data_IF_554678090824
#
_entry.id   IF_554678090824
#
_cell.length_a   1.000
_cell.length_b   1.000
_cell.length_c   1.000
_cell.angle_alpha   90.00
_cell.angle_beta   90.00
_cell.angle_gamma   90.00
#
_symmetry.space_group_name_H-M   'P 1'
#
loop_
_entity.id
_entity.type
_entity.pdbx_description
1 polymer ?
#
# COMPACT_ATOMS: atom_id res chain seq x y z
N UNK A 1 10.80 -2.19 -4.44
CA UNK A 1 12.63 -2.11 -4.40
C UNK A 1 13.66 -2.64 -3.84
N UNK A 2 13.18 -1.83 -2.56
CA UNK A 2 14.41 -1.82 -1.46
C UNK A 2 14.42 -3.19 -0.81
N UNK A 3 13.33 -3.88 -0.25
CA UNK A 3 13.59 -4.90 -0.10
C UNK A 3 14.42 -6.49 -0.95
N UNK A 4 14.28 -6.12 -2.33
CA UNK A 4 14.96 -6.78 -3.29
C UNK A 4 16.32 -6.38 -2.67
N UNK A 5 17.10 -5.12 -3.01
CA UNK A 5 18.54 -5.02 -3.00
C UNK A 5 18.57 -5.14 -1.18
N UNK A 6 18.09 -5.56 -0.06
CA UNK A 6 18.21 -5.50 0.98
C UNK A 6 18.49 -7.17 0.86
N UNK A 7 17.56 -7.76 0.17
CA UNK A 7 17.89 -9.13 0.13
C UNK A 7 19.19 -9.66 -0.54
N UNK A 8 19.30 -9.04 -1.96
CA UNK A 8 20.92 -9.21 -2.43
C UNK A 8 22.17 -9.27 -1.52
N UNK A 9 21.78 -8.08 -0.89
CA UNK A 9 23.18 -7.88 -0.36
C UNK A 9 23.21 -8.48 1.28
N UNK A 10 22.08 -8.90 1.49
CA UNK A 10 21.91 -9.78 2.86
C UNK A 10 21.63 -11.45 2.44
N UNK A 11 21.87 -11.91 1.79
CA UNK A 11 21.59 -13.44 1.07
C UNK A 11 21.46 -14.16 2.22
N UNK A 12 22.65 -13.88 2.84
CA UNK A 12 23.46 -15.36 3.73
C UNK A 12 22.74 -15.48 4.88
N UNK A 13 21.79 -14.27 4.96
CA UNK A 13 20.80 -14.34 6.15
C UNK A 13 19.90 -14.61 5.99
N UNK A 14 19.09 -14.91 4.73
CA UNK A 14 18.05 -14.32 4.44
C UNK A 14 17.68 -15.63 3.82
N UNK A 15 18.64 -16.51 2.81
CA UNK A 15 18.74 -16.88 2.01
C UNK A 15 17.96 -18.59 2.90
N UNK A 16 17.06 -19.41 2.03
CA UNK A 16 16.45 -20.46 2.73
C UNK A 16 14.88 -19.91 3.59
N UNK A 17 14.58 -19.24 3.42
CA UNK A 17 13.51 -18.50 4.22
C UNK A 17 12.67 -17.88 3.68
N UNK A 18 11.37 -18.17 4.11
CA UNK A 18 9.98 -17.24 3.16
C UNK A 18 9.66 -16.11 4.11
N UNK A 19 9.70 -15.15 3.76
CA UNK A 19 9.30 -13.77 4.28
C UNK A 19 7.71 -12.98 4.02
N UNK A 20 6.91 -12.77 4.68
CA UNK A 20 6.19 -11.74 4.76
C UNK A 20 6.73 -10.39 4.09
N UNK A 21 6.29 -9.67 3.38
CA UNK A 21 6.91 -8.05 2.87
C UNK A 21 5.95 -6.87 3.20
N UNK A 22 6.24 -5.93 3.69
CA UNK A 22 5.20 -4.80 3.99
C UNK A 22 5.53 -4.08 4.89
N UNK A 23 4.26 -2.95 4.97
CA UNK A 23 4.74 -2.37 5.68
C UNK A 23 3.56 -2.11 7.04
N UNK A 24 4.50 -2.49 8.45
CA UNK A 24 3.63 -2.75 9.66
C UNK A 24 2.65 -2.06 10.16
N UNK A 25 2.74 -0.95 9.93
CA UNK A 25 1.82 0.45 10.31
C UNK A 25 0.49 0.72 9.34
N UNK A 26 0.37 -0.03 7.87
CA UNK A 26 -0.46 -0.41 6.93
C UNK A 26 -1.38 -1.06 7.20
N UNK A 27 -1.54 -1.94 8.03
CA UNK A 27 -2.50 -3.30 7.97
C UNK A 27 -4.02 -2.30 8.38
N UNK A 28 -4.58 -1.93 7.17
CA UNK A 28 -5.58 -0.98 7.47
C UNK A 28 -6.77 -2.33 6.62
N UNK A 29 -8.13 -1.34 7.18
CA UNK A 29 -9.00 -2.16 6.21
C UNK A 29 -9.65 -1.24 5.24
N UNK A 30 -10.30 -1.47 4.16
CA UNK A 30 -10.63 -0.48 2.86
C UNK A 30 -10.93 0.72 3.30
N UNK A 31 -12.00 0.73 4.18
CA UNK A 31 -12.85 2.09 4.94
C UNK A 31 -11.92 2.98 5.31
N UNK A 32 -10.80 2.34 6.32
CA UNK A 32 -9.91 3.21 6.66
C UNK A 32 -8.52 3.56 5.42
N UNK A 33 -8.28 3.01 4.52
CA UNK A 33 -7.77 3.41 3.39
C UNK A 33 -8.47 4.48 2.79
N UNK A 34 -9.62 4.31 2.19
CA UNK A 34 -10.83 4.99 1.92
C UNK A 34 -10.78 6.55 2.56
N UNK A 35 -10.16 6.82 3.58
CA UNK A 35 -10.88 8.01 4.88
C UNK A 35 -9.12 8.54 4.66
N UNK A 36 -8.15 7.98 4.60
CA UNK A 36 -6.67 8.34 4.05
C UNK A 36 -7.03 8.71 3.09
N UNK A 37 -7.54 8.60 2.09
CA UNK A 37 -7.38 9.07 0.59
C UNK A 37 -8.34 10.54 0.51
N UNK A 38 -9.41 10.08 1.33
CA UNK A 38 -10.92 11.43 1.97
C UNK A 38 -9.66 12.68 2.36
N UNK A 39 -9.18 12.41 2.86
CA UNK A 39 -7.59 13.37 3.49
C UNK A 39 -7.31 14.52 2.91
N UNK A 40 -6.66 13.85 1.57
CA UNK A 40 -5.89 14.44 0.89
C UNK A 40 -6.98 14.50 -0.08
N UNK A 41 -8.00 14.26 -0.91
CA UNK A 41 -8.86 14.53 -1.75
C UNK A 41 -10.55 14.43 -1.08
N UNK A 42 -10.35 16.07 -0.78
CA UNK A 42 -11.31 16.48 -0.23
C UNK A 42 -13.40 16.73 -0.22
N UNK A 43 -12.63 16.69 -1.54
CA UNK A 43 -13.90 16.56 -2.60
C UNK A 43 -14.65 15.33 -2.61
N UNK A 44 -13.61 14.37 -2.32
CA UNK A 44 -14.05 12.58 -2.42
C UNK A 44 -14.91 12.09 -1.18
N UNK A 45 -16.21 12.10 -1.72
CA UNK A 45 -17.72 11.21 -0.87
C UNK A 45 -17.35 9.48 -1.21
N UNK A 46 -17.07 9.54 0.55
CA UNK A 46 -17.39 7.70 1.04
C UNK A 46 -18.32 7.38 0.95
N UNK A 47 -19.20 6.43 0.16
CA UNK A 47 -20.37 6.47 0.75
C UNK A 47 -20.35 4.50 0.94
N UNK A 48 -20.79 3.96 2.02
CA UNK A 48 -21.01 2.84 2.50
C UNK A 48 -22.46 2.14 2.33
N UNK A 49 -21.80 0.80 1.54
CA UNK A 49 -23.40 0.09 0.91
C UNK A 49 -23.65 -1.19 1.47
N UNK A 50 -24.59 -1.23 2.65
CA UNK A 50 -24.36 -2.59 3.57
C UNK A 50 -25.56 -3.48 3.17
N UNK A 51 -25.93 -3.40 1.68
CA UNK A 51 -26.98 -4.24 1.30
C UNK A 51 -25.91 -5.37 0.57
N UNK A 52 -24.61 -5.09 -0.27
CA UNK A 52 -24.22 -5.62 -1.26
C UNK A 52 -22.91 -6.40 -0.43
N UNK A 53 -22.97 -7.82 -0.56
CA UNK A 53 -21.81 -8.79 -0.24
C UNK A 53 -20.76 -7.98 -0.58
N UNK A 54 -19.54 -7.53 -0.26
CA UNK A 54 -18.13 -7.29 -1.06
C UNK A 54 -17.61 -9.04 -1.18
N UNK A 55 -17.40 -9.13 -2.86
CA UNK A 55 -17.26 -9.95 -3.41
C UNK A 55 -15.90 -10.58 -2.93
N UNK A 56 -14.72 -9.90 -1.85
CA UNK A 56 -13.21 -9.86 -2.04
C UNK A 56 -13.29 -9.55 0.05
N UNK A 57 -13.86 -10.33 0.67
CA UNK A 57 -14.44 -10.26 1.97
C UNK A 57 -12.71 -10.47 2.55
N UNK A 58 -11.87 -10.85 2.43
CA UNK A 58 -10.45 -11.39 3.18
C UNK A 58 -10.41 -9.82 3.82
N UNK A 59 -9.99 -10.34 5.13
CA UNK A 59 -9.05 -9.58 6.28
C UNK A 59 -8.11 -10.29 5.83
N UNK A 60 -6.62 -9.83 6.23
CA UNK A 60 -5.60 -9.96 6.26
C UNK A 60 -4.69 -9.07 7.12
N UNK A 61 -4.10 -9.66 8.14
CA UNK A 61 -3.12 -9.11 9.00
C UNK A 61 -2.17 -9.85 8.61
N UNK A 62 -0.71 -8.96 8.15
CA UNK A 62 0.11 -9.28 7.51
C UNK A 62 1.55 -9.29 8.90
N UNK A 63 1.77 -9.96 9.38
CA UNK A 63 2.87 -9.50 10.25
C UNK A 63 3.85 -9.63 9.58
N UNK A 64 5.10 -8.45 9.69
CA UNK A 64 6.97 -8.32 9.38
C UNK A 64 7.85 -9.09 9.67
N UNK A 65 7.32 -8.82 11.19
CA UNK A 65 8.36 -9.48 12.13
C UNK A 65 9.62 -10.06 12.01
N UNK A 66 9.11 -11.01 10.72
CA UNK A 66 10.32 -12.18 10.91
C UNK A 66 11.31 -11.15 9.49
N UNK A 67 11.09 -10.98 8.74
CA UNK A 67 12.18 -9.74 8.11
C UNK A 67 12.41 -8.75 8.88
N UNK A 68 12.17 -7.76 9.83
CA UNK A 68 12.26 -6.83 10.46
C UNK A 68 12.96 -7.45 11.42
N UNK A 69 12.73 -8.60 12.29
CA UNK A 69 14.14 -8.93 13.35
C UNK A 69 15.85 -9.22 12.58
N UNK A 70 15.13 -9.75 11.25
CA UNK A 70 16.55 -9.90 9.83
C UNK A 70 17.28 -8.39 9.39
N UNK A 71 16.69 -7.07 9.92
CA UNK A 71 17.45 -6.05 9.81
C UNK A 71 16.63 -4.95 8.90
N UNK A 72 15.27 -5.61 8.03
CA UNK A 72 14.73 -4.93 6.89
C UNK A 72 13.21 -4.35 7.88
N UNK A 73 13.18 -3.23 7.37
CA UNK A 73 12.00 -2.44 7.45
C UNK A 73 11.70 -1.68 6.32
N UNK A 74 10.27 -1.68 6.18
CA UNK A 74 9.82 -0.75 5.07
C UNK A 74 9.81 0.29 5.86
N UNK A 75 9.88 1.63 4.84
CA UNK A 75 10.27 2.86 5.48
C UNK A 75 8.87 3.58 4.72
N UNK A 76 8.36 3.17 3.13
CA UNK A 76 7.55 4.27 2.75
C UNK A 76 6.67 4.16 3.15
N UNK A 77 5.44 5.45 3.89
CA UNK A 77 4.53 5.18 4.72
C UNK A 77 3.51 5.22 3.41
N UNK A 78 2.36 5.00 4.05
CA UNK A 78 0.93 4.66 2.85
C UNK A 78 0.79 5.78 2.48
N UNK A 79 0.95 7.45 3.03
CA UNK A 79 0.57 8.54 2.84
C UNK A 79 1.25 9.04 1.67
N UNK A 80 2.74 8.58 1.46
CA UNK A 80 3.44 8.73 0.43
C UNK A 80 2.80 8.51 -1.24
N UNK A 81 2.20 7.20 -0.68
CA UNK A 81 2.02 6.41 -2.02
C UNK A 81 0.37 6.85 -2.62
N UNK A 82 -0.05 7.37 -1.57
CA UNK A 82 -1.15 7.50 -1.93
C UNK A 82 -0.76 9.15 -2.73
N UNK A 83 -0.30 10.24 -2.64
CA UNK A 83 0.33 11.54 -2.91
C UNK A 83 1.04 11.04 -4.28
N UNK A 84 1.57 10.14 -4.33
CA UNK A 84 2.71 9.37 -5.10
C UNK A 84 1.17 9.41 -6.54
N UNK A 85 0.54 8.22 -6.58
CA UNK A 85 -0.77 8.24 -7.22
C UNK A 85 -1.57 9.27 -6.97
N UNK A 86 -1.65 9.63 -6.88
CA UNK A 86 -2.99 11.58 -7.06
C UNK A 86 -2.31 12.33 -8.04
N UNK A 87 -0.69 12.21 -8.20
CA UNK A 87 -0.05 13.12 -8.82
C UNK A 87 0.23 12.38 -10.51
N UNK A 88 0.49 10.94 -10.21
CA UNK A 88 -0.11 10.08 -11.03
C UNK A 88 -1.49 10.29 -12.63
N UNK A 89 -2.18 10.18 -11.32
CA UNK A 89 -3.64 10.15 -11.75
C UNK A 89 -3.68 11.83 -12.57
N UNK A 90 -3.39 12.63 -12.00
CA UNK A 90 -3.93 14.09 -12.01
C UNK A 90 -2.92 14.28 -13.55
N UNK A 91 -2.02 13.68 -13.79
CA UNK A 91 -1.21 13.66 -15.22
C UNK A 91 -1.85 13.31 -16.27
N UNK A 92 -2.15 12.03 -16.06
CA UNK A 92 -2.97 11.13 -16.66
C UNK A 92 -4.24 12.04 -17.62
N UNK A 93 -4.84 12.36 -16.62
CA UNK A 93 -6.37 12.82 -17.05
C UNK A 93 -6.27 14.52 -18.14
N UNK A 94 -5.07 15.06 -17.80
CA UNK A 94 -4.50 15.54 -19.08
C UNK A 94 -4.29 15.49 -20.15
N UNK A 95 -3.60 14.65 -20.04
CA UNK A 95 -2.99 13.56 -21.54
C UNK A 95 -4.29 12.68 -21.78
N UNK A 96 -5.61 12.35 -21.23
CA UNK A 96 -6.87 11.86 -21.98
C UNK A 96 -7.14 12.48 -22.47
N UNK A 97 -7.82 14.04 -21.76
CA UNK A 97 -8.82 14.76 -22.33
C UNK A 97 -8.56 15.72 -23.59
N UNK A 98 -6.73 15.36 -23.78
CA UNK A 98 -5.94 16.04 -25.18
C UNK A 98 -5.54 15.16 -26.02
N UNK A 99 -6.80 13.93 -25.76
CA UNK A 99 -6.28 13.27 -26.98
C UNK A 99 -7.95 12.87 -27.58
N UNK A 100 -9.05 13.58 -27.12
CA UNK A 100 -10.14 13.47 -27.62
C UNK A 100 -10.59 14.87 -28.26
#
# INVERSE_FOLDING_TARGET
>A
VDAIIYSIKNFNILKSEVYNLGLSSANLTKYMLAKKIQKKLKFLKIRIVHNKKDPDQRDYYVSNKKIEKKGFKAQVLIENGIDELIKVFSYSDEKIINNY
#
